data_IF_588866144248
#
_entry.id   IF_588866144248
#
_cell.length_a   1.000
_cell.length_b   1.000
_cell.length_c   1.000
_cell.angle_alpha   90.00
_cell.angle_beta   90.00
_cell.angle_gamma   90.00
#
_symmetry.space_group_name_H-M   'P 1'
#
loop_
_entity.id
_entity.type
_entity.pdbx_description
1 polymer ?
#
# COMPACT_ATOMS: atom_id res chain seq x y z
N UNK A 1 -11.75 -8.63 57.23
CA UNK A 1 -10.14 -8.50 57.46
C UNK A 1 -10.17 -8.90 60.07
N UNK A 2 -10.93 -8.01 60.19
CA UNK A 2 -11.07 -8.66 61.49
C UNK A 2 -11.52 -9.19 62.54
N UNK A 3 -12.71 -9.83 62.04
CA UNK A 3 -13.06 -11.08 62.55
C UNK A 3 -12.68 -12.17 62.70
N UNK A 4 -11.54 -12.30 61.85
CA UNK A 4 -10.20 -13.60 61.94
C UNK A 4 -9.50 -13.55 62.74
N UNK A 5 -8.78 -12.12 62.75
CA UNK A 5 -7.26 -12.09 64.17
C UNK A 5 -7.89 -12.04 64.90
N UNK A 6 -9.12 -11.55 65.11
CA UNK A 6 -9.92 -12.00 66.96
C UNK A 6 -10.22 -12.80 67.14
N UNK A 7 -10.71 -13.87 66.15
CA UNK A 7 -10.55 -15.81 66.51
C UNK A 7 -9.18 -16.50 66.80
N UNK A 8 -8.44 -15.90 66.19
CA UNK A 8 -6.54 -16.46 66.26
C UNK A 8 -5.99 -16.07 67.76
N UNK A 9 -6.80 -14.41 67.82
CA UNK A 9 -6.01 -14.08 69.07
C UNK A 9 -6.59 -14.65 70.43
N UNK A 10 -8.12 -15.27 70.01
CA UNK A 10 -8.77 -15.54 70.96
C UNK A 10 -8.54 -17.18 71.03
N UNK A 11 -8.05 -17.81 70.43
CA UNK A 11 -7.54 -19.27 70.25
C UNK A 11 -5.99 -19.47 70.89
N UNK A 12 -5.17 -18.29 70.57
CA UNK A 12 -4.10 -18.05 71.07
C UNK A 12 -4.05 -17.94 73.00
N UNK A 13 -5.29 -17.28 72.91
CA UNK A 13 -5.58 -16.85 74.37
C UNK A 13 -5.84 -18.16 75.33
N UNK A 14 -6.51 -18.83 74.57
CA UNK A 14 -7.30 -20.20 74.91
C UNK A 14 -6.07 -20.71 75.01
N UNK A 15 -4.87 -20.95 74.38
CA UNK A 15 -3.55 -21.97 74.80
C UNK A 15 -3.38 -21.44 75.79
N UNK A 16 -3.09 -20.49 76.34
CA UNK A 16 -2.30 -19.81 77.32
C UNK A 16 -2.94 -19.85 78.71
N UNK A 17 -3.97 -19.74 78.59
CA UNK A 17 -4.45 -20.11 80.05
C UNK A 17 -5.20 -21.38 80.48
N UNK A 18 -4.93 -22.41 79.44
CA UNK A 18 -5.02 -24.13 79.86
C UNK A 18 -3.89 -24.05 80.30
N UNK A 19 -2.81 -24.19 79.71
CA UNK A 19 -1.47 -24.29 80.23
C UNK A 19 -0.84 -23.45 81.59
N UNK A 20 -1.31 -22.48 81.95
CA UNK A 20 -1.40 -21.61 82.90
C UNK A 20 -2.31 -22.29 84.74
N UNK A 21 -2.87 -22.60 84.15
CA UNK A 21 -4.12 -23.16 85.24
C UNK A 21 -4.02 -24.94 85.90
N UNK A 22 -2.69 -25.12 86.31
CA UNK A 22 -2.23 -26.67 86.90
C UNK A 22 -2.73 -25.83 88.61
N UNK A 23 -3.94 -26.28 88.61
CA UNK A 23 -4.11 -26.64 90.58
C UNK A 23 -5.41 -25.48 91.06
N UNK A 24 -6.70 -25.52 90.09
CA UNK A 24 -7.86 -25.33 90.75
C UNK A 24 -9.07 -26.74 89.55
N UNK A 25 -9.78 -27.02 90.81
CA UNK A 25 -10.51 -28.25 90.06
C UNK A 25 -11.77 -27.57 88.42
N UNK A 26 -11.62 -28.47 87.97
CA UNK A 26 -12.17 -27.79 86.56
C UNK A 26 -12.67 -26.86 85.91
N UNK A 27 -11.90 -26.36 85.20
CA UNK A 27 -13.01 -25.19 83.71
C UNK A 27 -13.40 -26.55 83.29
N UNK A 28 -14.09 -26.49 82.63
CA UNK A 28 -15.16 -27.55 81.42
C UNK A 28 -14.24 -26.94 80.38
N UNK A 29 -13.30 -27.73 79.61
CA UNK A 29 -12.87 -27.39 78.00
C UNK A 29 -13.76 -26.59 77.37
N UNK A 30 -13.86 -25.82 76.47
CA UNK A 30 -15.44 -24.81 75.91
C UNK A 30 -15.38 -25.48 74.57
N UNK A 31 -15.19 -26.41 74.27
CA UNK A 31 -15.46 -27.31 73.50
C UNK A 31 -16.76 -26.91 72.61
N UNK A 32 -17.75 -26.10 73.63
CA UNK A 32 -18.91 -25.33 72.93
C UNK A 32 -18.88 -24.32 72.21
N UNK A 33 -17.54 -23.46 72.78
CA UNK A 33 -17.06 -22.34 72.16
C UNK A 33 -16.16 -23.04 70.74
N UNK A 34 -15.84 -24.28 70.19
CA UNK A 34 -15.15 -24.29 69.20
C UNK A 34 -16.08 -24.83 68.53
N UNK A 35 -17.33 -25.49 68.76
CA UNK A 35 -18.09 -26.32 68.36
C UNK A 35 -19.28 -25.11 67.63
N UNK A 36 -18.89 -23.72 68.40
CA UNK A 36 -20.01 -22.83 67.91
C UNK A 36 -19.40 -22.17 66.50
N UNK A 37 -17.80 -21.97 66.59
CA UNK A 37 -16.56 -21.92 65.68
C UNK A 37 -16.78 -22.71 64.12
N UNK A 38 -17.07 -24.38 64.57
CA UNK A 38 -16.95 -25.54 63.26
C UNK A 38 -17.88 -25.09 62.70
N UNK A 39 -19.57 -24.86 63.73
CA UNK A 39 -20.57 -24.67 62.95
C UNK A 39 -20.47 -23.55 61.79
N UNK A 40 -20.31 -22.06 62.24
CA UNK A 40 -20.06 -21.59 61.76
C UNK A 40 -19.47 -21.36 60.11
N UNK A 41 -17.86 -22.15 60.60
CA UNK A 41 -17.56 -22.69 59.06
C UNK A 41 -18.00 -23.41 58.36
N UNK A 42 -19.36 -24.23 58.93
CA UNK A 42 -20.21 -25.27 58.30
C UNK A 42 -20.83 -24.26 57.57
N UNK A 43 -22.08 -23.42 58.19
CA UNK A 43 -22.77 -22.74 57.52
C UNK A 43 -22.23 -21.85 56.27
N UNK A 44 -21.01 -21.21 56.62
CA UNK A 44 -20.00 -20.41 55.37
C UNK A 44 -19.94 -21.73 54.38
N UNK A 45 -19.13 -22.98 54.60
CA UNK A 45 -19.44 -24.15 53.51
C UNK A 45 -20.66 -24.66 52.52
N UNK A 46 -21.51 -24.87 53.54
CA UNK A 46 -23.07 -24.95 52.94
C UNK A 46 -23.32 -23.55 52.27
N UNK A 47 -23.49 -22.29 52.14
CA UNK A 47 -22.94 -21.30 51.21
C UNK A 47 -22.84 -21.20 50.37
N UNK A 48 -21.77 -21.53 50.05
CA UNK A 48 -20.30 -21.78 48.91
C UNK A 48 -20.98 -23.09 47.79
N UNK A 49 -21.90 -23.98 48.74
CA UNK A 49 -22.00 -25.25 48.25
C UNK A 49 -23.59 -24.72 47.31
N UNK A 50 -24.65 -24.08 47.89
CA UNK A 50 -25.58 -23.71 47.69
C UNK A 50 -25.07 -22.32 46.23
N UNK A 51 -24.13 -21.89 46.04
CA UNK A 51 -23.55 -21.01 45.36
C UNK A 51 -22.95 -21.46 44.04
N UNK A 52 -22.42 -22.60 44.06
CA UNK A 52 -21.94 -23.77 43.50
C UNK A 52 -22.69 -24.05 41.78
N UNK A 53 -24.19 -24.31 42.29
CA UNK A 53 -24.84 -24.52 41.53
C UNK A 53 -25.45 -22.94 40.96
N UNK A 54 -25.26 -21.95 41.42
CA UNK A 54 -25.42 -21.09 40.39
C UNK A 54 -24.69 -20.43 39.48
N UNK A 55 -25.57 -20.18 37.86
CA UNK A 55 -24.42 -20.36 36.57
C UNK A 55 -23.78 -19.11 36.51
N UNK A 56 -24.71 -18.10 37.15
CA UNK A 56 -23.78 -16.73 36.78
C UNK A 56 -23.03 -16.31 37.36
N UNK A 57 -22.23 -16.63 38.10
CA UNK A 57 -20.90 -16.23 38.90
C UNK A 57 -20.06 -15.57 37.48
N UNK A 58 -19.40 -14.18 38.02
CA UNK A 58 -18.40 -14.03 37.39
C UNK A 58 -16.85 -15.10 37.99
N UNK A 59 -16.16 -14.65 36.74
CA UNK A 59 -14.54 -15.55 36.98
C UNK A 59 -14.03 -15.04 38.15
N UNK A 60 -14.03 -13.89 39.04
CA UNK A 60 -13.20 -12.88 39.84
C UNK A 60 -14.16 -13.29 41.01
N UNK A 61 -15.23 -13.53 41.19
CA UNK A 61 -16.23 -14.21 42.08
C UNK A 61 -15.83 -16.24 42.79
N UNK A 62 -15.35 -16.33 41.78
CA UNK A 62 -15.02 -17.86 42.13
C UNK A 62 -13.98 -17.94 42.06
N UNK A 63 -12.90 -16.91 42.02
CA UNK A 63 -10.91 -16.95 42.50
C UNK A 63 -11.62 -16.37 44.05
N UNK A 64 -12.18 -15.57 44.76
CA UNK A 64 -12.69 -15.28 45.49
C UNK A 64 -13.14 -16.27 46.64
N UNK A 65 -14.19 -17.08 45.83
CA UNK A 65 -14.65 -18.44 46.68
C UNK A 65 -13.87 -19.12 47.13
N UNK A 66 -12.66 -19.52 46.28
CA UNK A 66 -11.86 -20.48 46.28
C UNK A 66 -10.75 -20.07 47.63
N UNK A 67 -10.26 -18.54 46.62
CA UNK A 67 -8.89 -18.51 48.54
C UNK A 67 -9.84 -18.26 49.70
N UNK A 68 -11.20 -18.02 49.67
CA UNK A 68 -11.96 -18.07 50.76
C UNK A 68 -11.55 -19.65 51.33
N UNK A 69 -12.24 -20.85 50.85
CA UNK A 69 -11.99 -22.12 50.85
C UNK A 69 -10.90 -22.12 51.40
N UNK A 70 -9.72 -21.80 51.05
CA UNK A 70 -8.72 -21.82 51.41
C UNK A 70 -8.21 -21.59 52.79
N UNK A 71 -8.56 -20.26 52.93
CA UNK A 71 -8.19 -20.05 54.34
C UNK A 71 -9.11 -20.77 55.36
N UNK A 72 -10.41 -20.83 55.18
CA UNK A 72 -11.28 -21.94 56.10
C UNK A 72 -10.28 -23.27 56.41
N UNK A 73 -9.94 -23.97 55.34
CA UNK A 73 -9.32 -25.13 55.28
C UNK A 73 -8.03 -24.57 56.29
N UNK A 74 -7.15 -24.00 56.04
CA UNK A 74 -5.69 -23.98 57.04
C UNK A 74 -6.48 -23.43 58.15
N UNK A 75 -7.51 -22.66 58.41
CA UNK A 75 -7.87 -22.26 59.68
C UNK A 75 -8.21 -23.52 60.83
N UNK A 76 -9.09 -24.73 59.97
CA UNK A 76 -9.78 -25.95 60.36
C UNK A 76 -8.55 -27.03 60.76
N UNK A 77 -7.05 -26.62 59.85
CA UNK A 77 -6.08 -27.74 60.05
C UNK A 77 -5.56 -27.48 61.35
N UNK A 78 -5.31 -26.07 61.63
CA UNK A 78 -4.46 -25.75 63.03
C UNK A 78 -5.46 -25.96 63.97
N UNK A 79 -6.80 -25.91 64.12
CA UNK A 79 -7.53 -26.75 65.15
C UNK A 79 -7.95 -28.18 65.17
N UNK A 80 -7.95 -28.74 63.66
CA UNK A 80 -7.07 -30.45 64.24
C UNK A 80 -6.07 -30.70 65.04
N UNK A 81 -5.10 -29.80 64.19
CA UNK A 81 -3.52 -30.30 65.52
C UNK A 81 -3.79 -29.76 66.57
N UNK A 82 -4.32 -28.34 67.07
CA UNK A 82 -4.51 -28.41 68.45
C UNK A 82 -5.23 -29.17 69.56
N UNK A 83 -6.59 -29.63 68.81
CA UNK A 83 -7.50 -30.64 69.27
C UNK A 83 -6.96 -32.23 69.61
N UNK A 84 -6.26 -32.47 68.49
CA UNK A 84 -5.30 -33.53 68.68
C UNK A 84 -4.02 -33.57 70.25
N UNK A 85 -3.75 -32.10 69.79
CA UNK A 85 -2.65 -32.43 71.34
C UNK A 85 -3.37 -32.08 72.69
N UNK A 86 -4.68 -31.90 72.78
CA UNK A 86 -5.53 -31.75 73.55
C UNK A 86 -6.05 -32.98 74.45
N UNK A 87 -6.24 -34.00 72.81
CA UNK A 87 -6.93 -35.64 73.24
C UNK A 87 -5.69 -36.36 73.87
N UNK A 88 -4.18 -35.63 73.37
CA UNK A 88 -3.05 -36.80 73.94
C UNK A 88 -2.58 -36.08 75.33
N UNK A 89 -3.03 -34.96 75.64
CA UNK A 89 -2.73 -34.28 77.25
C UNK A 89 -3.72 -34.86 77.98
N UNK A 90 -4.87 -34.94 77.88
CA UNK A 90 -6.31 -35.58 78.76
C UNK A 90 -6.54 -36.77 78.61
N UNK A 91 -5.67 -37.71 78.15
CA UNK A 91 -5.94 -39.10 77.69
C UNK A 91 -6.35 -40.23 79.21
N UNK A 92 -7.58 -40.51 78.95
CA UNK A 92 -8.02 -40.94 80.31
C UNK A 92 -9.11 -40.68 80.63
N UNK A 93 -9.31 -38.82 80.56
CA UNK A 93 -10.42 -38.50 80.73
C UNK A 93 -11.50 -38.71 80.35
N UNK A 94 -13.16 -38.16 81.17
CA UNK A 94 -14.15 -38.55 80.29
C UNK A 94 -14.27 -36.78 79.25
N UNK A 95 -13.42 -35.87 79.13
CA UNK A 95 -13.40 -35.24 77.78
C UNK A 95 -12.74 -35.77 76.34
N UNK A 96 -12.14 -36.90 76.73
CA UNK A 96 -11.58 -37.47 75.43
C UNK A 96 -12.83 -37.69 74.31
N UNK A 97 -13.80 -38.75 74.47
CA UNK A 97 -14.90 -38.77 73.65
C UNK A 97 -15.43 -37.20 72.90
N UNK A 98 -16.26 -36.65 74.00
CA UNK A 98 -16.42 -35.04 73.26
C UNK A 98 -15.25 -34.72 72.29
N UNK A 99 -13.91 -34.60 72.53
CA UNK A 99 -12.94 -34.23 71.67
C UNK A 99 -12.75 -34.97 70.46
N UNK A 100 -13.01 -36.44 70.67
CA UNK A 100 -12.70 -36.74 69.50
C UNK A 100 -14.35 -36.69 68.64
N UNK A 101 -15.37 -36.53 68.77
CA UNK A 101 -16.38 -36.42 68.37
C UNK A 101 -16.36 -34.72 67.57
N UNK A 102 -15.88 -33.96 68.30
CA UNK A 102 -14.96 -32.77 67.59
C UNK A 102 -14.40 -32.89 66.42
N UNK A 103 -13.48 -33.72 67.48
CA UNK A 103 -12.33 -33.81 66.15
C UNK A 103 -12.57 -34.45 64.64
N UNK A 104 -13.79 -35.64 64.78
CA UNK A 104 -14.09 -36.38 63.86
C UNK A 104 -14.83 -34.87 62.87
N UNK A 105 -16.20 -34.18 63.08
CA UNK A 105 -16.63 -33.32 62.26
C UNK A 105 -15.72 -32.48 61.56
N UNK A 106 -14.41 -31.75 62.28
CA UNK A 106 -13.73 -31.02 61.81
C UNK A 106 -12.86 -31.86 60.63
N UNK A 107 -12.32 -32.93 60.85
CA UNK A 107 -11.84 -34.15 59.84
C UNK A 107 -12.68 -33.77 58.35
N UNK A 108 -14.17 -34.09 59.11
CA UNK A 108 -15.46 -34.84 57.72
C UNK A 108 -15.93 -33.10 56.87
N UNK A 109 -15.78 -32.24 57.78
CA UNK A 109 -15.64 -30.99 57.23
C UNK A 109 -14.17 -30.42 56.62
N UNK A 110 -13.23 -30.90 56.63
CA UNK A 110 -11.80 -30.50 55.51
C UNK A 110 -12.08 -31.50 54.58
N UNK A 111 -12.68 -32.57 54.45
CA UNK A 111 -12.72 -33.50 53.16
C UNK A 111 -14.22 -33.02 52.13
N UNK A 112 -15.19 -32.37 53.50
CA UNK A 112 -15.97 -31.34 51.91
C UNK A 112 -15.77 -29.82 51.46
N UNK A 113 -14.49 -29.57 52.13
CA UNK A 113 -13.93 -28.39 51.56
C UNK A 113 -13.13 -28.31 50.87
N UNK A 114 -12.39 -29.85 50.76
CA UNK A 114 -11.68 -30.02 49.56
C UNK A 114 -11.99 -30.69 48.40
N UNK A 115 -13.00 -31.56 48.24
CA UNK A 115 -13.87 -31.58 47.24
C UNK A 115 -14.55 -30.78 46.57
N UNK A 116 -14.94 -29.63 47.60
CA UNK A 116 -15.12 -28.37 46.96
C UNK A 116 -14.79 -27.51 46.51
N UNK A 117 -13.29 -27.18 47.05
CA UNK A 117 -11.98 -26.79 46.31
C UNK A 117 -11.90 -27.26 44.81
N UNK A 118 -12.76 -28.76 44.51
CA UNK A 118 -11.60 -29.33 43.48
C UNK A 118 -12.81 -28.93 42.67
N UNK A 119 -14.38 -28.87 42.91
CA UNK A 119 -15.10 -28.51 41.90
C UNK A 119 -15.11 -26.69 41.47
N UNK A 120 -14.55 -26.17 42.42
CA UNK A 120 -14.56 -24.52 41.97
C UNK A 120 -13.99 -24.60 41.53
N UNK A 121 -12.33 -24.86 41.64
CA UNK A 121 -11.08 -24.89 40.28
C UNK A 121 -11.78 -25.66 39.28
N UNK A 122 -12.55 -26.43 38.96
CA UNK A 122 -13.00 -26.73 38.05
C UNK A 122 -13.65 -26.24 37.04
N UNK A 123 -14.93 -25.24 38.27
CA UNK A 123 -15.21 -24.53 37.49
C UNK A 123 -14.84 -23.30 36.97
N UNK A 124 -13.60 -22.63 37.98
CA UNK A 124 -12.54 -21.76 37.38
C UNK A 124 -12.54 -21.73 35.87
N UNK A 125 -11.79 -23.43 35.76
CA UNK A 125 -11.13 -23.47 34.29
C UNK A 125 -11.93 -23.58 33.26
N UNK A 126 -12.90 -23.81 33.84
CA UNK A 126 -14.24 -23.96 32.93
C UNK A 126 -14.74 -22.51 32.00
N UNK A 127 -14.66 -21.41 33.15
CA UNK A 127 -15.31 -19.99 33.19
C UNK A 127 -13.73 -19.57 32.34
N UNK A 128 -12.96 -19.48 32.66
CA UNK A 128 -11.14 -18.99 31.76
C UNK A 128 -11.81 -19.72 29.79
N UNK A 129 -11.41 -20.51 29.77
CA UNK A 129 -11.89 -21.38 28.64
C UNK A 129 -12.85 -20.57 28.02
N UNK A 130 -14.24 -20.45 28.80
CA UNK A 130 -15.28 -20.05 27.84
C UNK A 130 -15.00 -18.11 27.35
N UNK A 131 -14.42 -17.45 28.38
CA UNK A 131 -13.69 -16.32 28.29
C UNK A 131 -12.64 -16.30 27.02
N UNK A 132 -11.95 -16.93 26.74
CA UNK A 132 -11.00 -17.22 26.10
C UNK A 132 -11.39 -17.07 24.65
N UNK A 133 -12.37 -18.34 24.73
CA UNK A 133 -13.07 -18.45 23.09
C UNK A 133 -13.53 -17.06 22.94
N UNK A 134 -14.40 -16.74 24.00
CA UNK A 134 -15.05 -15.83 23.37
C UNK A 134 -14.00 -14.22 22.99
N UNK A 135 -13.23 -14.16 23.53
CA UNK A 135 -11.76 -13.07 22.84
C UNK A 135 -11.63 -13.56 21.71
N UNK A 136 -11.10 -14.45 21.44
CA UNK A 136 -10.64 -15.26 20.14
C UNK A 136 -12.09 -14.97 19.17
N UNK A 137 -13.22 -15.50 19.39
CA UNK A 137 -14.41 -14.52 18.76
C UNK A 137 -14.55 -12.97 18.31
N UNK A 138 -14.32 -12.40 19.17
CA UNK A 138 -14.49 -11.01 19.18
C UNK A 138 -13.47 -10.92 18.17
N UNK A 139 -12.18 -11.08 18.46
CA UNK A 139 -11.14 -10.73 17.80
C UNK A 139 -11.03 -11.20 16.12
N UNK A 140 -11.60 -12.28 15.87
CA UNK A 140 -11.95 -12.59 14.75
C UNK A 140 -12.93 -11.91 14.02
N UNK A 141 -14.29 -11.52 14.79
CA UNK A 141 -15.08 -10.43 14.20
C UNK A 141 -14.80 -8.72 13.96
N UNK A 142 -13.38 -8.14 14.97
CA UNK A 142 -13.25 -7.18 14.24
C UNK A 142 -12.09 -7.28 13.10
N UNK A 143 -11.59 -8.43 12.73
CA UNK A 143 -10.90 -8.89 11.32
C UNK A 143 -11.91 -8.81 10.11
N UNK A 144 -12.80 -9.66 10.94
CA UNK A 144 -13.51 -10.23 9.58
C UNK A 144 -14.55 -8.89 9.27
N UNK A 145 -14.83 -7.73 10.11
CA UNK A 145 -15.51 -6.64 9.77
C UNK A 145 -14.17 -5.76 9.52
N UNK A 146 -13.44 -5.72 9.68
CA UNK A 146 -12.42 -4.80 8.92
C UNK A 146 -11.83 -5.00 6.82
N UNK A 147 -11.93 -6.74 7.12
CA UNK A 147 -12.01 -7.24 5.79
C UNK A 147 -13.13 -6.86 4.86
N UNK A 148 -14.31 -6.75 5.47
CA UNK A 148 -15.31 -7.14 4.98
C UNK A 148 -15.36 -4.94 4.32
N UNK A 149 -15.03 -4.24 5.06
CA UNK A 149 -15.29 -2.63 4.64
C UNK A 149 -14.40 -2.69 3.38
N UNK A 150 -13.28 -2.97 3.29
CA UNK A 150 -11.42 -3.42 2.52
C UNK A 150 -12.60 -3.43 1.39
N UNK A 151 -13.56 -5.17 1.30
CA UNK A 151 -14.09 -5.71 0.38
C UNK A 151 -14.90 -4.69 -0.40
N UNK A 152 -15.84 -4.09 0.47
CA UNK A 152 -16.99 -3.28 0.09
C UNK A 152 -16.58 -1.94 -0.32
N UNK A 153 -15.71 -1.51 -0.03
CA UNK A 153 -14.96 -0.17 -0.54
C UNK A 153 -14.58 0.05 -1.89
N UNK A 154 -13.48 -1.30 -1.77
CA UNK A 154 -12.70 -1.46 -3.12
C UNK A 154 -13.36 -1.88 -4.46
N UNK A 155 -14.53 -2.56 -4.44
CA UNK A 155 -15.39 -3.04 -5.37
C UNK A 155 -15.62 -1.87 -6.43
N UNK A 156 -15.57 -0.82 -5.99
CA UNK A 156 -15.56 0.75 -7.08
C UNK A 156 -14.43 1.46 -7.90
N UNK A 157 -13.25 0.30 -8.16
CA UNK A 157 -12.02 0.57 -8.90
C UNK A 157 -11.11 1.71 -8.37
N UNK A 158 -11.42 2.19 -7.20
CA UNK A 158 -10.21 3.18 -7.15
C UNK A 158 -9.26 3.06 -6.07
N UNK A 159 -8.26 2.26 -6.40
CA UNK A 159 -7.00 2.31 -5.60
C UNK A 159 -6.86 1.29 -4.49
N UNK A 160 -6.54 0.21 -4.56
CA UNK A 160 -5.93 -0.42 -3.51
C UNK A 160 -4.50 0.33 -3.45
N UNK A 161 -4.37 0.93 -1.92
CA UNK A 161 -3.71 1.62 -1.89
C UNK A 161 -2.44 0.75 -0.87
N UNK A 162 -1.26 1.36 -0.68
CA UNK A 162 -0.23 0.85 0.39
C UNK A 162 -1.09 0.75 1.98
N UNK A 163 -2.02 1.26 2.10
CA UNK A 163 -3.15 1.41 3.62
C UNK A 163 -3.72 -0.39 3.39
N UNK A 164 -3.82 -0.90 2.34
CA UNK A 164 -4.78 -1.33 2.24
C UNK A 164 -4.33 -3.39 2.65
N UNK A 165 -2.99 -2.87 2.18
CA UNK A 165 -2.32 -4.03 2.17
C UNK A 165 -1.48 -4.51 3.31
N UNK A 166 -1.47 -3.44 3.95
CA UNK A 166 -0.83 -3.29 5.67
C UNK A 166 -2.15 -3.96 6.36
N UNK A 167 -3.21 -3.30 6.02
CA UNK A 167 -4.28 -4.24 6.75
C UNK A 167 -4.44 -5.00 6.13
N UNK A 168 -4.33 -6.43 5.51
CA UNK A 168 -4.26 -7.63 5.08
C UNK A 168 -3.19 -8.27 5.55
N UNK A 169 -1.93 -7.61 5.31
CA UNK A 169 -0.85 -8.27 6.19
C UNK A 169 -1.02 -8.53 7.70
N UNK A 170 -1.46 -7.10 8.11
CA UNK A 170 -1.76 -7.37 10.37
C UNK A 170 -3.42 -7.85 10.42
N UNK A 171 -3.70 -8.63 9.36
CA UNK A 171 -5.26 -8.87 9.51
C UNK A 171 -4.57 -10.51 9.25
N UNK A 172 -4.07 -11.05 8.31
CA UNK A 172 -3.41 -12.37 8.40
C UNK A 172 -2.57 -12.68 9.52
N UNK A 173 -1.51 -11.72 10.14
CA UNK A 173 -0.70 -12.28 10.92
C UNK A 173 -1.68 -12.23 12.35
N UNK A 174 -2.92 -11.32 12.76
CA UNK A 174 -3.58 -11.83 13.72
C UNK A 174 -4.16 -13.14 13.09
N UNK A 175 -4.57 -13.30 12.37
CA UNK A 175 -5.14 -14.58 12.41
C UNK A 175 -4.44 -15.97 12.16
N UNK A 176 -3.59 -15.73 11.81
CA UNK A 176 -2.29 -16.89 12.34
C UNK A 176 -1.93 -17.16 13.74
N UNK A 177 -2.35 -15.80 14.24
CA UNK A 177 -1.92 -15.87 15.87
C UNK A 177 -3.39 -16.35 16.27
N UNK A 178 -4.37 -16.50 16.27
CA UNK A 178 -5.23 -16.89 16.41
C UNK A 178 -5.99 -18.85 16.41
N UNK A 179 -5.56 -18.44 15.26
CA UNK A 179 -5.43 -20.69 14.56
C UNK A 179 -4.32 -20.95 15.91
N UNK A 180 -3.04 -20.60 16.08
CA UNK A 180 -2.34 -21.47 17.25
C UNK A 180 -2.72 -21.09 18.19
N UNK A 181 -3.75 -19.83 18.92
CA UNK A 181 -4.31 -20.06 20.57
C UNK A 181 -5.15 -21.05 20.47
N UNK A 182 -6.38 -21.23 19.22
CA UNK A 182 -7.29 -22.51 19.39
C UNK A 182 -6.61 -24.02 18.89
N UNK A 183 -5.33 -23.61 18.41
CA UNK A 183 -4.71 -24.96 18.62
C UNK A 183 -3.89 -25.29 20.18
N UNK A 184 -4.09 -24.64 20.81
CA UNK A 184 -3.22 -24.08 22.41
C UNK A 184 -4.43 -24.71 23.27
N UNK A 185 -5.54 -24.06 22.93
CA UNK A 185 -6.98 -24.65 23.39
C UNK A 185 -7.31 -25.46 23.27
N UNK A 186 -7.57 -26.17 22.09
CA UNK A 186 -7.59 -27.45 22.16
C UNK A 186 -6.74 -28.94 22.78
N UNK A 187 -5.69 -28.25 22.85
CA UNK A 187 -4.50 -29.05 23.84
C UNK A 187 -4.89 -29.17 24.70
N UNK A 188 -5.28 -27.84 25.61
CA UNK A 188 -5.36 -27.09 27.26
C UNK A 188 -6.96 -28.28 27.25
N UNK A 189 -8.16 -27.79 26.89
CA UNK A 189 -9.16 -28.84 26.57
C UNK A 189 -9.01 -30.59 26.52
N UNK A 190 -8.43 -30.78 25.67
CA UNK A 190 -7.57 -32.06 25.87
C UNK A 190 -7.19 -32.88 27.24
N UNK A 191 -6.64 -31.98 27.74
CA UNK A 191 -5.87 -32.71 29.34
C UNK A 191 -6.76 -31.50 30.18
N UNK A 192 -8.12 -31.54 30.11
CA UNK A 192 -8.88 -30.79 31.17
C UNK A 192 -9.67 -32.09 31.57
N UNK A 193 -9.02 -33.05 32.60
CA UNK A 193 -10.20 -34.27 32.72
C UNK A 193 -11.11 -33.69 34.18
N UNK A 194 -11.30 -32.32 34.35
CA UNK A 194 -12.10 -32.25 35.16
C UNK A 194 -13.55 -31.30 34.28
N UNK A 195 -14.01 -31.44 33.06
CA UNK A 195 -15.33 -31.70 32.23
C UNK A 195 -15.33 -32.52 32.11
N UNK A 196 -16.77 -32.42 31.80
CA UNK A 196 -18.24 -33.52 31.48
C UNK A 196 -17.90 -33.58 29.90
N UNK A 197 -18.28 -34.84 29.46
CA UNK A 197 -17.86 -34.98 28.20
C UNK A 197 -18.72 -34.15 27.12
N UNK A 198 -19.90 -33.59 27.62
CA UNK A 198 -20.82 -33.17 27.27
C UNK A 198 -20.13 -30.94 26.76
N UNK A 199 -19.55 -30.90 28.15
CA UNK A 199 -19.02 -29.49 28.09
C UNK A 199 -17.51 -29.33 27.26
N UNK A 200 -16.91 -30.69 27.13
CA UNK A 200 -16.01 -30.24 26.30
C UNK A 200 -16.28 -30.78 25.09
N UNK A 201 -17.17 -31.04 24.61
CA UNK A 201 -17.58 -31.11 23.42
C UNK A 201 -18.19 -29.79 22.83
N UNK A 202 -19.21 -29.49 23.80
CA UNK A 202 -19.37 -27.76 23.27
C UNK A 202 -18.41 -26.84 23.04
N UNK A 203 -16.62 -27.17 23.64
CA UNK A 203 -16.28 -26.36 23.65
C UNK A 203 -15.05 -26.33 22.23
N UNK A 204 -14.89 -27.50 22.18
CA UNK A 204 -13.88 -28.20 21.15
C UNK A 204 -15.03 -27.94 19.49
N UNK A 205 -16.46 -27.72 19.71
CA UNK A 205 -17.46 -27.57 18.07
C UNK A 205 -17.12 -26.04 18.10
N UNK A 206 -17.22 -25.47 19.43
CA UNK A 206 -16.96 -23.87 19.00
C UNK A 206 -15.68 -23.57 19.20
N UNK A 207 -14.25 -24.18 18.94
CA UNK A 207 -12.97 -24.06 18.59
C UNK A 207 -12.80 -24.43 17.40
N UNK A 208 -13.39 -25.71 17.02
CA UNK A 208 -13.00 -26.26 15.39
C UNK A 208 -13.79 -25.42 14.33
N UNK A 209 -15.20 -24.62 15.03
CA UNK A 209 -16.32 -23.92 14.20
C UNK A 209 -15.15 -22.27 13.90
N UNK A 210 -14.92 -22.19 14.97
CA UNK A 210 -13.72 -20.67 14.77
C UNK A 210 -12.36 -21.25 13.89
N UNK A 211 -11.87 -22.23 13.89
CA UNK A 211 -10.58 -22.75 13.26
C UNK A 211 -10.97 -22.43 11.49
N UNK A 212 -12.42 -23.06 11.48
CA UNK A 212 -12.74 -22.90 9.99
C UNK A 212 -13.19 -21.88 9.91
N UNK A 213 -13.59 -20.92 10.34
CA UNK A 213 -14.14 -19.77 10.14
C UNK A 213 -12.60 -19.00 9.53
N UNK A 214 -11.87 -19.32 10.42
CA UNK A 214 -10.58 -18.14 10.33
C UNK A 214 -9.05 -18.91 9.20
N UNK A 215 -9.41 -20.28 8.59
CA UNK A 215 -9.27 -20.23 7.63
C UNK A 215 -9.96 -20.25 6.06
N UNK A 216 -10.93 -19.83 6.36
CA UNK A 216 -11.74 -19.41 5.32
C UNK A 216 -11.81 -17.87 5.20
N UNK A 217 -11.11 -17.25 5.88
CA UNK A 217 -11.09 -16.01 6.23
C UNK A 217 -9.84 -15.59 5.43
N UNK A 218 -8.73 -16.05 5.92
CA UNK A 218 -7.14 -16.53 5.62
C UNK A 218 -7.34 -16.48 4.01
N UNK A 219 -7.74 -17.28 3.67
CA UNK A 219 -8.17 -17.80 2.13
C UNK A 219 -9.09 -16.80 1.15
N UNK A 220 -9.53 -16.18 1.71
CA UNK A 220 -10.54 -15.01 0.96
C UNK A 220 -9.42 -13.77 1.07
N UNK A 221 -8.42 -13.79 2.02
CA UNK A 221 -7.88 -12.52 2.04
C UNK A 221 -6.83 -13.04 0.67
N UNK A 222 -5.84 -14.14 1.14
CA UNK A 222 -5.43 -14.76 -0.32
C UNK A 222 -6.28 -14.09 -1.49
N UNK A 223 -7.12 -14.91 -1.90
CA UNK A 223 -8.01 -14.39 -3.32
C UNK A 223 -7.97 -12.79 -3.66
N UNK A 224 -8.48 -12.52 -2.79
CA UNK A 224 -8.15 -10.74 -2.90
C UNK A 224 -7.03 -10.05 -3.45
N UNK A 225 -5.70 -10.14 -2.74
CA UNK A 225 -4.54 -10.05 -3.06
C UNK A 225 -3.77 -10.49 -4.45
N UNK A 226 -4.44 -12.03 -4.91
CA UNK A 226 -4.23 -12.25 -5.75
C UNK A 226 -4.74 -11.77 -7.24
N UNK A 227 -5.83 -11.35 -6.95
CA UNK A 227 -6.87 -10.58 -7.64
C UNK A 227 -6.64 -9.49 -8.17
N UNK A 228 -5.91 -8.15 -6.47
CA UNK A 228 -5.32 -7.04 -6.63
C UNK A 228 -4.34 -7.34 -8.11
N UNK A 229 -3.19 -8.22 -7.82
CA UNK A 229 -1.61 -7.92 -8.44
C UNK A 229 -2.44 -8.38 -9.67
N UNK A 230 -3.35 -9.44 -10.27
CA UNK A 230 -3.82 -9.51 -11.84
C UNK A 230 -4.40 -8.81 -12.50
N UNK A 231 -5.28 -7.53 -11.59
CA UNK A 231 -6.01 -6.62 -12.39
C UNK A 231 -4.70 -5.49 -12.60
N UNK A 232 -3.62 -5.29 -11.87
CA UNK A 232 -2.42 -4.29 -11.88
C UNK A 232 -2.04 -4.96 -12.97
N UNK A 233 -1.60 -5.86 -12.74
CA UNK A 233 -0.66 -6.49 -14.09
C UNK A 233 -1.34 -6.54 -15.60
N UNK A 234 -2.73 -6.47 -15.47
CA UNK A 234 -3.62 -6.50 -16.94
C UNK A 234 -3.63 -5.06 -17.27
N UNK A 235 -3.74 -3.99 -16.12
CA UNK A 235 -3.91 -2.99 -16.69
C UNK A 235 -2.28 -2.38 -17.41
N UNK A 236 -0.99 -2.60 -16.46
CA UNK A 236 0.11 -2.68 -17.80
C UNK A 236 0.47 -2.97 -18.58
N UNK A 237 0.38 -4.28 -18.55
CA UNK A 237 0.05 -4.41 -20.09
C UNK A 237 -1.34 -4.32 -21.27
N UNK A 238 -2.41 -3.66 -20.85
CA UNK A 238 -2.84 -3.13 -21.84
C UNK A 238 -2.60 -2.01 -21.86
N UNK A 239 -1.61 -0.98 -21.33
CA UNK A 239 -0.89 -0.04 -21.86
C UNK A 239 0.19 -0.24 -22.54
N UNK A 240 0.80 -1.16 -22.48
CA UNK A 240 1.78 -1.61 -23.59
C UNK A 240 1.65 -2.37 -25.05
N UNK A 241 0.47 -2.71 -25.33
CA UNK A 241 -0.59 -2.72 -26.02
C UNK A 241 -0.98 -2.03 -27.01
N UNK A 242 -1.45 -0.99 -26.10
CA UNK A 242 -2.32 0.29 -26.81
C UNK A 242 -0.32 1.36 -27.53
N UNK A 243 0.46 1.42 -27.07
CA UNK A 243 1.97 1.79 -26.99
C UNK A 243 2.67 1.21 -28.87
N UNK A 244 2.34 -0.51 -28.64
CA UNK A 244 2.60 -1.08 -29.36
C UNK A 244 2.06 -0.58 -30.95
N UNK A 245 0.55 -0.51 -30.71
CA UNK A 245 0.04 0.15 -32.41
C UNK A 245 0.05 1.20 -32.01
N UNK A 246 0.25 1.95 -31.63
CA UNK A 246 0.94 3.64 -31.29
C UNK A 246 2.15 3.76 -32.43
N UNK A 247 2.94 3.05 -31.82
CA UNK A 247 4.53 2.84 -32.55
C UNK A 247 3.99 2.52 -33.91
N UNK A 248 3.37 1.11 -34.51
CA UNK A 248 3.46 0.83 -35.80
C UNK A 248 2.45 1.88 -36.56
N UNK A 249 1.78 2.75 -36.30
CA UNK A 249 0.77 3.47 -36.89
C UNK A 249 2.08 5.07 -36.90
N UNK A 250 2.53 5.70 -36.24
CA UNK A 250 3.66 6.24 -36.29
C UNK A 250 4.82 6.29 -36.95
N UNK A 251 5.40 4.95 -37.15
CA UNK A 251 5.59 4.57 -38.42
C UNK A 251 5.89 4.52 -40.06
N UNK A 252 4.69 4.45 -39.83
CA UNK A 252 4.05 4.78 -41.28
C UNK A 252 3.12 6.21 -41.43
N UNK A 253 3.56 6.89 -40.58
CA UNK A 253 3.37 8.90 -40.52
C UNK A 253 3.82 9.43 -41.90
N UNK A 254 3.87 9.99 -42.62
CA UNK A 254 4.20 10.69 -43.79
C UNK A 254 4.29 12.09 -44.03
N UNK A 255 3.08 12.78 -43.29
CA UNK A 255 2.79 14.22 -43.23
C UNK A 255 3.15 14.95 -41.90
N UNK A 256 3.54 16.18 -41.58
CA UNK A 256 4.33 16.81 -40.75
C UNK A 256 2.85 16.66 -39.87
N UNK A 257 1.64 16.41 -39.95
CA UNK A 257 0.60 16.64 -38.99
C UNK A 257 0.11 15.20 -38.50
N UNK A 258 0.42 14.05 -39.19
CA UNK A 258 0.48 13.15 -38.29
C UNK A 258 2.00 12.29 -37.52
N UNK A 259 3.38 13.05 -38.25
CA UNK A 259 3.85 13.15 -37.05
C UNK A 259 3.84 13.91 -36.21
N UNK A 260 3.50 15.08 -36.29
CA UNK A 260 3.62 15.62 -34.98
C UNK A 260 2.46 15.31 -33.74
N UNK A 261 1.84 14.58 -33.98
CA UNK A 261 0.24 13.84 -33.27
C UNK A 261 0.98 12.89 -32.99
N UNK A 262 1.75 11.43 -33.58
CA UNK A 262 2.38 10.75 -32.94
C UNK A 262 3.25 11.38 -31.83
N UNK A 263 4.48 12.01 -32.29
CA UNK A 263 4.95 12.67 -31.41
C UNK A 263 4.74 13.00 -30.56
N UNK A 264 3.73 13.81 -30.12
CA UNK A 264 3.07 14.25 -28.88
C UNK A 264 2.55 13.28 -28.29
N UNK A 265 1.78 12.48 -28.89
CA UNK A 265 1.55 10.86 -28.25
C UNK A 265 2.07 10.13 -27.48
N UNK A 266 3.51 9.51 -28.44
CA UNK A 266 4.36 9.22 -27.82
C UNK A 266 5.68 9.20 -26.82
N UNK A 267 5.50 10.81 -26.71
CA UNK A 267 5.88 11.65 -25.42
C UNK A 267 4.75 11.39 -24.22
N UNK A 268 3.71 11.70 -24.65
CA UNK A 268 2.99 11.34 -23.23
C UNK A 268 2.54 10.08 -22.91
N UNK A 269 3.02 9.02 -23.52
CA UNK A 269 3.24 7.27 -23.18
C UNK A 269 5.10 7.15 -22.71
N UNK A 270 5.83 8.07 -23.00
CA UNK A 270 6.98 7.80 -22.61
C UNK A 270 6.87 8.26 -20.69
N UNK A 271 6.09 9.30 -20.42
CA UNK A 271 5.55 9.64 -19.24
C UNK A 271 5.08 8.97 -18.31
N UNK A 272 4.11 8.05 -19.07
CA UNK A 272 3.18 7.06 -18.55
C UNK A 272 4.15 5.52 -18.60
N UNK A 273 5.01 5.57 -19.23
CA UNK A 273 5.59 4.58 -19.05
C UNK A 273 6.56 4.83 -17.73
N UNK A 274 7.03 5.62 -17.34
CA UNK A 274 8.03 6.73 -16.44
C UNK A 274 7.53 6.44 -14.72
N UNK A 275 5.97 6.46 -15.17
CA UNK A 275 5.38 6.59 -14.05
C UNK A 275 4.79 4.58 -13.67
N UNK A 276 4.28 4.37 -14.57
CA UNK A 276 4.65 2.55 -14.59
C UNK A 276 6.03 2.23 -13.88
N UNK A 277 6.81 2.30 -14.08
CA UNK A 277 8.05 2.24 -13.61
C UNK A 277 7.85 1.55 -12.16
N UNK A 278 7.44 3.28 -11.73
CA UNK A 278 7.41 3.54 -10.04
C UNK A 278 6.18 2.96 -9.77
N UNK A 279 5.26 2.66 -9.99
CA UNK A 279 4.29 1.74 -9.75
C UNK A 279 4.59 0.42 -9.75
N UNK A 280 5.03 -0.62 -10.52
CA UNK A 280 5.58 -1.93 -10.93
C UNK A 280 6.50 -1.95 -9.56
N UNK A 281 7.63 -0.82 -8.66
CA UNK A 281 8.64 -0.88 -8.11
C UNK A 281 7.85 -0.84 -6.58
N UNK A 282 6.07 0.01 -6.78
CA UNK A 282 5.58 -0.03 -5.52
C UNK A 282 4.92 -1.48 -5.83
N UNK A 283 4.53 -1.94 -6.43
CA UNK A 283 3.85 -3.12 -6.19
C UNK A 283 4.47 -4.43 -6.32
N UNK A 284 5.69 -4.63 -6.80
CA UNK A 284 6.73 -5.20 -6.20
C UNK A 284 6.93 -4.89 -4.52
N UNK A 285 7.30 -3.94 -3.99
CA UNK A 285 8.12 -4.00 -2.69
C UNK A 285 6.31 -4.29 -1.75
N UNK A 286 5.23 -4.52 -2.27
CA UNK A 286 3.78 -4.20 -2.03
C UNK A 286 3.77 -6.28 -1.76
N UNK A 287 4.22 -6.98 -2.74
CA UNK A 287 4.11 -8.08 -2.82
C UNK A 287 5.21 -8.85 -1.41
N UNK A 288 6.23 -8.16 -1.90
CA UNK A 288 7.51 -8.58 -0.93
C UNK A 288 6.74 -8.56 0.64
N UNK A 289 5.51 -7.36 1.10
CA UNK A 289 4.72 -7.48 2.09
C UNK A 289 4.29 -8.40 2.61
N UNK A 290 3.37 -8.88 1.51
CA UNK A 290 3.00 -9.74 1.19
C UNK A 290 3.46 -10.91 0.95
N UNK A 291 4.38 -11.45 1.05
CA UNK A 291 5.08 -12.71 0.64
C UNK A 291 4.46 -13.81 1.38
N UNK A 292 4.49 -13.38 2.99
CA UNK A 292 3.74 -14.48 4.01
C UNK A 292 2.62 -14.33 3.92
N UNK A 293 1.89 -13.88 3.19
CA UNK A 293 0.03 -13.73 2.97
C UNK A 293 0.00 -14.82 1.51
N UNK A 294 0.91 -14.83 0.71
CA UNK A 294 0.24 -15.67 -0.53
C UNK A 294 0.63 -17.02 0.13
N UNK A 295 0.44 -17.58 -0.85
CA UNK A 295 0.90 -19.58 -0.71
C UNK A 295 1.94 -19.17 -1.90
N UNK A 296 3.37 -19.72 -1.25
CA UNK A 296 4.44 -20.35 -2.66
C UNK A 296 4.28 -19.88 -3.71
N UNK A 297 3.49 -20.75 -4.38
CA UNK A 297 3.09 -21.03 -5.73
C UNK A 297 2.28 -19.64 -6.03
N UNK A 298 1.56 -18.79 -5.27
CA UNK A 298 0.58 -17.48 -6.07
C UNK A 298 1.73 -16.17 -5.44
N UNK A 299 2.74 -16.43 -4.46
CA UNK A 299 3.80 -15.41 -4.25
C UNK A 299 4.44 -15.30 -6.24
N UNK A 300 4.98 -16.77 -5.99
CA UNK A 300 5.52 -16.79 -7.18
C UNK A 300 4.97 -16.67 -8.55
N UNK A 301 4.17 -16.78 -8.91
CA UNK A 301 3.21 -16.35 -10.19
C UNK A 301 3.16 -15.10 -10.03
N UNK A 302 2.83 -14.06 -8.91
CA UNK A 302 2.62 -13.03 -9.25
C UNK A 302 4.42 -12.08 -9.20
N UNK A 303 5.16 -12.77 -8.54
CA UNK A 303 6.81 -11.91 -8.66
C UNK A 303 7.33 -12.54 -10.77
N UNK A 304 6.98 -13.88 -10.96
CA UNK A 304 7.47 -13.91 -12.12
C UNK A 304 6.70 -13.37 -13.07
N UNK A 305 5.48 -12.84 -12.86
CA UNK A 305 5.02 -12.06 -13.71
C UNK A 305 5.04 -10.50 -13.76
N UNK A 306 5.55 -9.92 -12.32
CA UNK A 306 6.15 -8.76 -12.25
C UNK A 306 7.63 -8.54 -12.89
N UNK A 307 8.22 -9.38 -12.73
CA UNK A 307 9.82 -9.66 -13.38
C UNK A 307 9.26 -9.37 -14.53
N UNK A 308 8.68 -10.32 -15.46
CA UNK A 308 8.89 -10.19 -16.51
C UNK A 308 8.26 -8.96 -17.15
N UNK A 309 7.00 -8.42 -16.66
CA UNK A 309 6.22 -6.91 -16.79
C UNK A 309 7.56 -5.73 -16.49
N UNK A 310 8.43 -5.70 -15.52
CA UNK A 310 9.84 -4.91 -15.20
C UNK A 310 10.44 -5.04 -17.05
N UNK A 311 10.95 -6.22 -16.99
CA UNK A 311 11.41 -5.93 -18.51
C UNK A 311 11.13 -5.79 -19.58
N UNK A 312 9.97 -5.89 -19.98
CA UNK A 312 9.09 -5.83 -21.27
C UNK A 312 9.16 -3.92 -20.88
N UNK A 313 8.96 -3.33 -19.73
CA UNK A 313 8.35 -1.80 -19.38
C UNK A 313 10.13 -1.61 -19.65
N UNK A 314 11.20 -1.75 -19.46
CA UNK A 314 12.57 -1.67 -19.34
C UNK A 314 12.81 -1.43 -21.07
N UNK A 315 12.72 -2.76 -21.61
CA UNK A 315 12.47 -2.96 -23.31
C UNK A 315 11.94 -1.52 -23.96
N UNK A 316 10.22 -1.67 -23.25
CA UNK A 316 9.29 -0.87 -24.10
C UNK A 316 10.08 0.72 -24.25
N UNK A 317 10.42 1.17 -22.65
CA UNK A 317 11.09 2.47 -22.49
C UNK A 317 12.26 2.90 -23.84
N UNK A 318 12.99 2.21 -23.82
CA UNK A 318 14.28 2.34 -24.64
C UNK A 318 13.40 2.35 -26.43
N UNK A 319 12.42 1.13 -26.38
CA UNK A 319 11.89 1.56 -27.57
C UNK A 319 11.34 2.59 -28.35
N UNK A 320 10.16 3.37 -27.41
CA UNK A 320 9.62 4.74 -27.63
C UNK A 320 10.41 5.80 -27.47
N UNK A 321 11.20 5.39 -26.59
CA UNK A 321 12.67 6.75 -26.98
C UNK A 321 12.89 6.66 -28.20
N UNK A 322 13.72 5.32 -28.93
CA UNK A 322 14.45 5.29 -30.01
C UNK A 322 13.11 5.72 -31.12
N UNK A 323 11.63 5.07 -31.05
CA UNK A 323 10.74 5.71 -31.91
C UNK A 323 10.91 7.07 -31.84
N UNK A 324 10.75 7.85 -30.41
CA UNK A 324 10.94 9.18 -30.92
C UNK A 324 11.90 9.87 -31.32
N UNK A 325 12.75 9.17 -31.42
CA UNK A 325 14.10 10.09 -31.65
C UNK A 325 14.40 9.81 -33.98
N UNK A 326 14.11 8.93 -34.12
CA UNK A 326 13.64 8.79 -35.20
C UNK A 326 12.85 9.45 -35.78
N UNK A 327 11.44 9.57 -35.37
CA UNK A 327 10.06 10.46 -35.33
C UNK A 327 10.31 11.95 -35.55
N UNK A 328 11.27 12.22 -34.95
CA UNK A 328 11.86 13.83 -34.95
C UNK A 328 12.79 13.96 -35.87
N UNK A 329 13.20 13.23 -35.65
CA UNK A 329 14.90 13.28 -37.25
C UNK A 329 13.90 13.10 -38.78
N UNK A 330 12.80 12.30 -38.99
CA UNK A 330 12.07 12.01 -39.50
C UNK A 330 11.26 13.91 -40.09
N UNK A 331 10.57 14.51 -39.06
CA UNK A 331 9.97 14.95 -38.93
C UNK A 331 10.84 16.68 -38.91
N UNK A 332 12.19 16.86 -38.68
CA UNK A 332 12.97 17.58 -39.04
C UNK A 332 13.10 17.76 -41.23
N UNK A 333 13.45 16.18 -41.12
CA UNK A 333 13.51 16.06 -42.56
C UNK A 333 12.47 16.83 -43.43
N UNK A 334 11.20 16.53 -42.88
CA UNK A 334 10.10 16.83 -44.05
C UNK A 334 10.13 18.09 -44.14
N UNK A 335 10.46 19.16 -42.44
CA UNK A 335 9.83 20.63 -42.13
C UNK A 335 11.13 21.18 -43.70
N UNK A 336 12.15 20.68 -43.43
CA UNK A 336 13.35 20.76 -44.16
C UNK A 336 13.10 21.03 -45.77
N UNK A 337 12.27 19.73 -46.09
CA UNK A 337 12.07 19.36 -47.57
C UNK A 337 11.08 20.39 -48.04
N UNK A 338 9.85 21.08 -46.93
CA UNK A 338 9.14 21.80 -47.24
C UNK A 338 9.27 22.84 -47.28
N UNK A 339 10.17 23.66 -46.61
CA UNK A 339 10.94 24.95 -46.53
C UNK A 339 12.09 25.08 -47.68
N UNK A 340 12.48 23.97 -47.81
CA UNK A 340 13.04 24.39 -49.48
C UNK A 340 12.49 24.21 -50.33
N UNK A 341 10.97 23.50 -50.62
CA UNK A 341 10.52 23.19 -51.64
C UNK A 341 9.64 24.64 -52.22
N UNK A 342 9.51 25.60 -50.90
CA UNK A 342 8.67 26.98 -50.86
C UNK A 342 9.63 28.15 -51.53
N UNK A 343 11.20 27.79 -51.03
CA UNK A 343 12.10 28.39 -51.89
C UNK A 343 12.13 28.09 -53.30
N UNK A 344 12.64 27.22 -53.36
CA UNK A 344 12.42 26.61 -55.05
C UNK A 344 11.35 27.21 -55.97
N UNK A 345 10.02 27.04 -55.82
CA UNK A 345 8.83 27.80 -55.54
C UNK A 345 8.72 29.74 -56.15
N UNK A 346 9.45 29.74 -54.95
CA UNK A 346 9.82 31.75 -54.71
C UNK A 346 10.42 32.18 -55.62
N UNK A 347 11.62 31.56 -55.84
CA UNK A 347 12.78 32.06 -56.36
C UNK A 347 12.54 31.68 -57.96
N UNK A 348 11.95 30.49 -58.26
CA UNK A 348 10.85 30.41 -59.81
C UNK A 348 10.07 31.74 -60.01
N UNK A 349 9.24 31.83 -59.47
CA UNK A 349 8.58 33.30 -58.65
C UNK A 349 9.30 34.53 -59.79
N UNK A 350 10.11 34.87 -58.42
CA UNK A 350 11.09 35.76 -58.81
C UNK A 350 11.81 35.68 -60.14
N UNK A 351 12.28 34.67 -60.59
CA UNK A 351 13.01 34.84 -61.98
C UNK A 351 11.86 35.13 -63.21
N UNK A 352 10.52 34.05 -62.86
CA UNK A 352 8.98 34.65 -63.99
C UNK A 352 9.30 36.23 -64.06
N UNK A 353 9.04 36.98 -62.59
CA UNK A 353 8.98 38.53 -62.57
C UNK A 353 9.95 39.42 -63.48
N UNK A 354 11.00 39.12 -63.07
CA UNK A 354 12.46 39.47 -63.63
C UNK A 354 12.35 39.47 -65.17
N UNK A 355 11.80 38.11 -65.85
CA UNK A 355 11.82 38.50 -67.14
C UNK A 355 10.33 39.12 -67.87
N UNK A 356 9.83 38.71 -67.18
CA UNK A 356 8.32 39.47 -67.42
C UNK A 356 8.31 41.61 -67.13
N UNK A 357 9.60 41.72 -66.42
CA UNK A 357 10.31 43.26 -66.63
C UNK A 357 11.19 43.48 -67.34
N UNK A 358 11.74 42.91 -68.10
CA UNK A 358 12.54 42.61 -69.46
C UNK A 358 12.20 42.28 -70.49
N UNK A 359 10.41 41.64 -70.85
CA UNK A 359 10.12 41.59 -72.07
C UNK A 359 8.81 42.91 -71.85
N UNK A 360 9.10 43.61 -73.17
CA UNK A 360 8.14 44.93 -73.30
C UNK A 360 9.41 46.40 -73.07
N UNK A 361 10.13 46.37 -73.26
CA UNK A 361 11.09 47.53 -73.35
C UNK A 361 10.89 48.27 -74.18
N UNK A 362 10.22 49.78 -74.13
CA UNK A 362 10.25 50.53 -75.22
C UNK A 362 11.11 52.12 -74.19
N UNK A 363 11.55 52.97 -75.31
CA UNK A 363 12.48 53.93 -75.05
C UNK A 363 11.37 54.95 -73.95
N UNK A 364 10.67 54.97 -72.84
CA UNK A 364 10.04 55.91 -71.91
C UNK A 364 10.91 56.12 -70.64
N UNK A 365 11.29 57.02 -70.22
CA UNK A 365 11.73 57.73 -68.67
C UNK A 365 11.07 57.30 -67.73
N UNK A 366 9.81 57.63 -67.87
CA UNK A 366 9.30 57.08 -66.78
C UNK A 366 8.65 55.42 -66.32
N UNK A 367 8.97 54.75 -67.72
CA UNK A 367 8.47 53.16 -67.57
C UNK A 367 9.82 52.73 -66.93
N UNK A 368 10.87 53.60 -67.58
CA UNK A 368 12.33 53.23 -66.77
C UNK A 368 12.10 53.41 -65.43
N UNK A 369 12.04 54.44 -64.90
CA UNK A 369 12.00 54.88 -63.24
C UNK A 369 11.14 53.58 -63.28
N UNK A 370 9.70 53.15 -62.93
CA UNK A 370 9.10 52.26 -62.96
C UNK A 370 9.80 50.69 -62.85
N UNK A 371 10.50 50.71 -64.08
CA UNK A 371 11.18 49.17 -63.42
C UNK A 371 12.22 49.39 -62.86
N UNK A 372 13.38 50.23 -62.81
CA UNK A 372 14.00 50.76 -61.72
C UNK A 372 13.67 50.36 -59.83
N UNK A 373 12.40 50.76 -60.03
CA UNK A 373 12.53 50.86 -58.61
C UNK A 373 11.66 49.02 -58.54
N UNK A 374 11.08 48.31 -59.22
CA UNK A 374 10.87 46.95 -59.29
C UNK A 374 12.08 46.27 -58.93
N UNK A 375 13.11 46.42 -59.94
CA UNK A 375 14.26 45.56 -59.79
C UNK A 375 14.30 45.78 -58.11
N UNK A 376 14.66 46.78 -57.71
CA UNK A 376 15.50 47.16 -56.61
C UNK A 376 14.41 46.44 -55.22
N UNK A 377 13.36 46.33 -55.68
CA UNK A 377 12.21 45.82 -54.88
C UNK A 377 12.43 44.10 -54.96
N UNK A 378 12.99 43.62 -56.68
CA UNK A 378 13.59 42.36 -56.48
C UNK A 378 14.55 41.97 -55.56
N UNK A 379 15.84 42.82 -55.93
CA UNK A 379 16.87 42.53 -55.28
C UNK A 379 16.97 42.22 -53.97
N UNK A 380 15.88 43.76 -53.51
CA UNK A 380 15.37 43.39 -51.83
C UNK A 380 14.99 41.99 -51.16
N UNK A 381 13.67 41.55 -52.51
CA UNK A 381 13.32 40.07 -51.75
C UNK A 381 14.61 38.86 -52.19
N UNK A 382 15.66 39.45 -53.08
CA UNK A 382 16.24 37.92 -53.40
C UNK A 382 17.30 37.78 -51.83
N UNK A 383 18.10 39.35 -51.26
CA UNK A 383 18.61 39.77 -50.44
C UNK A 383 17.97 38.79 -49.18
N UNK A 384 16.56 39.03 -49.19
CA UNK A 384 15.95 37.96 -48.17
C UNK A 384 16.06 36.50 -47.99
N UNK A 385 15.82 35.90 -49.74
CA UNK A 385 16.10 35.05 -50.23
C UNK A 385 17.34 34.37 -49.40
N UNK A 386 18.43 34.82 -49.82
CA UNK A 386 19.58 34.76 -49.58
C UNK A 386 20.13 34.34 -48.01
N UNK A 387 19.54 35.52 -47.22
CA UNK A 387 19.76 35.14 -45.78
C UNK A 387 18.76 34.00 -45.15
N UNK A 388 17.80 33.57 -45.64
CA UNK A 388 16.76 32.23 -45.05
C UNK A 388 17.72 31.11 -45.75
N UNK A 389 18.11 31.26 -46.75
CA UNK A 389 19.45 29.93 -47.53
C UNK A 389 20.36 29.91 -46.54
N UNK A 390 20.87 30.95 -45.80
CA UNK A 390 21.81 30.76 -44.98
C UNK A 390 21.36 29.70 -43.58
N UNK A 391 19.86 30.75 -43.18
CA UNK A 391 19.55 29.68 -42.22
C UNK A 391 18.95 28.57 -42.13
N UNK A 392 18.68 28.03 -43.52
CA UNK A 392 18.43 26.85 -44.18
C UNK A 392 19.48 25.40 -43.70
N UNK A 393 20.82 26.44 -44.41
CA UNK A 393 22.05 25.74 -44.26
C UNK A 393 22.24 25.49 -42.92
N UNK A 394 22.01 26.34 -41.73
CA UNK A 394 22.34 25.64 -40.86
C UNK A 394 21.66 25.15 -39.98
N UNK A 395 20.28 24.92 -40.69
CA UNK A 395 19.07 23.48 -39.85
C UNK A 395 19.77 22.54 -40.91
N UNK A 396 20.26 22.02 -41.83
CA UNK A 396 20.66 21.16 -42.21
C UNK A 396 22.05 20.42 -42.03
N UNK A 397 23.00 21.26 -41.02
CA UNK A 397 24.14 20.57 -40.66
C UNK A 397 23.73 20.07 -38.83
N UNK A 398 22.53 20.17 -38.78
CA UNK A 398 21.69 19.56 -37.63
C UNK A 398 21.04 18.32 -37.89
N UNK A 399 21.19 17.55 -38.98
CA UNK A 399 21.04 16.81 -39.93
C UNK A 399 22.07 15.40 -40.53
N UNK A 400 23.20 16.16 -39.81
CA UNK A 400 24.67 15.40 -40.52
C UNK A 400 24.54 13.93 -39.70
N UNK A 401 24.12 13.23 -39.19
CA UNK A 401 23.59 12.25 -38.43
C UNK A 401 22.72 11.33 -39.36
N UNK A 402 22.38 11.83 -41.00
CA UNK A 402 21.67 11.08 -41.55
C UNK A 402 22.09 11.75 -43.07
N UNK A 403 22.92 10.69 -43.49
CA UNK A 403 23.96 11.35 -44.82
C UNK A 403 23.29 11.25 -45.70
N UNK A 404 22.25 10.16 -46.44
CA UNK A 404 21.67 9.94 -47.10
C UNK A 404 20.54 11.21 -47.64
N UNK A 405 19.89 11.27 -46.62
CA UNK A 405 19.07 12.81 -46.48
C UNK A 405 19.90 14.41 -47.02
N UNK A 406 20.71 14.18 -45.70
CA UNK A 406 21.78 15.45 -46.02
C UNK A 406 22.43 15.79 -47.19
N UNK A 407 22.74 14.80 -48.09
CA UNK A 407 23.65 15.30 -48.68
C UNK A 407 22.44 15.30 -50.10
N UNK A 408 21.11 14.68 -50.35
CA UNK A 408 19.98 15.23 -51.36
C UNK A 408 19.60 16.51 -50.73
N UNK A 409 19.50 17.02 -50.03
CA UNK A 409 19.13 18.35 -49.06
C UNK A 409 20.07 19.30 -49.46
N UNK A 410 21.04 19.26 -49.22
CA UNK A 410 22.43 19.53 -49.50
C UNK A 410 22.56 20.23 -50.99
N UNK A 411 22.46 19.06 -52.19
CA UNK A 411 22.28 19.54 -53.25
C UNK A 411 21.10 20.39 -54.01
N UNK A 412 20.01 19.91 -53.62
CA UNK A 412 18.92 20.80 -53.64
C UNK A 412 19.24 22.23 -53.27
N UNK A 413 19.56 22.41 -52.00
CA UNK A 413 20.61 23.90 -51.55
C UNK A 413 21.33 24.48 -52.28
N UNK A 414 22.45 23.80 -52.85
CA UNK A 414 23.24 24.00 -53.33
C UNK A 414 23.01 24.52 -55.23
N UNK A 415 22.03 24.14 -55.56
CA UNK A 415 21.28 24.19 -56.74
C UNK A 415 20.20 26.00 -56.58
N UNK A 416 19.76 25.92 -55.48
CA UNK A 416 18.86 27.15 -54.77
C UNK A 416 20.21 28.22 -55.06
N UNK A 417 21.24 28.27 -54.35
CA UNK A 417 22.17 29.09 -54.23
C UNK A 417 22.97 29.72 -55.80
N UNK A 418 22.85 28.46 -56.39
CA UNK A 418 23.88 28.99 -57.57
C UNK A 418 22.34 29.78 -58.43
N UNK A 419 20.95 29.53 -58.41
CA UNK A 419 19.81 30.12 -58.94
C UNK A 419 19.89 31.71 -58.66
N UNK A 420 19.92 31.60 -57.15
CA UNK A 420 19.68 33.33 -56.47
C UNK A 420 21.13 33.96 -56.96
N UNK A 421 22.27 33.63 -56.96
CA UNK A 421 23.44 34.55 -57.23
C UNK A 421 23.37 34.66 -58.62
N UNK A 422 23.19 34.24 -59.84
CA UNK A 422 23.03 34.34 -60.99
C UNK A 422 21.92 35.05 -60.92
N UNK A 423 20.82 35.08 -60.34
CA UNK A 423 19.65 36.44 -60.48
C UNK A 423 20.12 37.68 -59.60
N UNK A 424 20.70 37.39 -58.41
CA UNK A 424 21.11 38.55 -58.07
C UNK A 424 21.67 39.37 -59.19
N UNK A 425 23.06 38.69 -59.66
CA UNK A 425 23.95 39.54 -60.43
C UNK A 425 23.03 39.68 -62.22
N UNK A 426 22.34 39.29 -62.40
CA UNK A 426 21.09 40.18 -63.39
C UNK A 426 20.79 40.96 -63.28
N UNK A 427 19.90 40.77 -61.43
CA UNK A 427 19.10 42.27 -61.55
C UNK A 427 19.94 43.56 -61.23
N UNK A 428 21.38 43.72 -60.50
CA UNK A 428 22.32 44.50 -60.13
C UNK A 428 22.78 44.68 -61.62
N UNK A 429 22.89 44.25 -62.79
CA UNK A 429 23.61 44.63 -64.10
C UNK A 429 22.18 45.22 -64.24
N UNK A 430 21.28 44.92 -64.21
CA UNK A 430 20.09 45.77 -64.95
C UNK A 430 19.98 46.85 -64.45
N UNK A 431 19.67 46.68 -62.46
CA UNK A 431 19.70 48.10 -61.94
C UNK A 431 20.56 49.30 -62.37
N UNK A 432 22.22 48.72 -63.01
CA UNK A 432 22.98 49.59 -63.15
C UNK A 432 22.67 50.20 -64.45
N UNK A 433 22.07 49.40 -65.17
CA UNK A 433 21.82 49.56 -67.01
C UNK A 433 20.81 51.05 -66.93
N UNK A 434 19.80 50.56 -66.43
CA UNK A 434 18.60 51.08 -66.35
C UNK A 434 19.13 52.51 -65.74
N UNK A 435 19.73 52.47 -64.26
CA UNK A 435 20.38 53.89 -63.46
C UNK A 435 21.09 54.56 -64.58
N UNK A 436 21.74 53.91 -65.56
CA UNK A 436 22.56 54.67 -66.64
C UNK A 436 21.68 55.45 -67.64
N UNK A 437 21.12 55.02 -68.22
CA UNK A 437 19.73 54.97 -69.29
C UNK A 437 19.29 56.15 -68.41
N UNK A 438 18.53 56.04 -67.42
CA UNK A 438 18.40 57.33 -66.85
C UNK A 438 18.82 59.09 -66.28
N UNK A 439 20.22 58.32 -66.04
CA UNK A 439 21.18 59.53 -66.13
C UNK A 439 21.35 60.11 -67.42
N UNK A 440 21.82 59.60 -68.48
CA UNK A 440 22.11 59.60 -69.96
C UNK A 440 20.97 60.31 -70.58
N UNK A 441 19.85 59.59 -70.88
CA UNK A 441 18.56 60.08 -71.41
C UNK A 441 17.47 61.27 -70.85
N UNK A 442 17.48 61.29 -69.38
CA UNK A 442 17.02 61.71 -68.63
C UNK A 442 17.60 63.07 -67.18
N UNK A 443 18.57 63.62 -68.26
CA UNK A 443 19.26 64.25 -67.25
C UNK A 443 18.56 65.43 -66.42
N UNK A 444 18.80 65.38 -65.13
CA UNK A 444 18.46 66.38 -64.24
C UNK A 444 18.57 67.51 -64.70
N UNK A 445 17.03 69.07 -64.75
CA UNK A 445 17.34 70.01 -65.48
C UNK A 445 18.80 70.89 -64.03
N UNK A 446 19.25 71.29 -65.03
CA UNK A 446 20.83 71.90 -64.04
C UNK A 446 20.15 73.11 -63.90
N UNK A 447 19.92 73.03 -62.18
CA UNK A 447 19.66 74.30 -61.60
C UNK A 447 20.56 75.93 -62.11
N UNK A 448 19.83 76.45 -62.79
CA UNK A 448 20.39 77.27 -63.75
C UNK A 448 21.75 78.12 -62.68
N UNK A 449 23.13 77.89 -63.83
CA UNK A 449 24.17 78.66 -63.68
C UNK A 449 23.50 80.65 -63.94
N UNK A 450 23.54 81.29 -63.68
CA UNK A 450 23.17 82.54 -63.81
C UNK A 450 24.27 83.05 -63.75
N UNK A 451 24.92 83.18 -65.14
CA UNK A 451 25.42 84.17 -65.59
C UNK A 451 25.14 85.09 -65.89
N UNK A 452 25.12 86.52 -65.33
CA UNK A 452 25.06 87.74 -65.12
C UNK A 452 26.13 88.43 -65.57
N UNK A 453 27.00 89.00 -66.47
CA UNK A 453 27.99 89.43 -66.91
C UNK A 453 28.35 89.10 -68.65
#
# INVERSE_FOLDING_TARGET
MLKLNLLVVLAVFFCIHVVHSVRVPAPVPPVDSLKKSVSGFQKEVEGFTAQLEDKKLTKDEIKTIIERLKQIKEILINFVTQIEQLIDQFAGSLFVKPLQQLLQLIKDLCEKIEQLLIKWNCLLKKKCLQNTIADLEASYNRIYNSIQNLKRGQCNGQIFSKRCISIFQSSKEQLTQIKLDIQNQITILNNLDCLTAAEKQECMDRLIKLQTKVCDLIKLIQKCLKKFFEIKINQMNALIQTITRTKILAQNANTKRELQYYINLLTGYQTELQNLKKEINTVQDCLKQVANCLTRADYQKCKEALDKLQEDLEKWCQIVKDCLEKLNKKMKVLCLEIDIEEKEQKIDELTRKYQSLLTGLRFDCDLFRRILNKLKELQEQLEACKQKLTLLYRQLNELRDCPEEYERLKARLDALKVKIEELCGNVSQMISFFQFLINFFCPRPTLGVGLSG
#
